data_IF_548198966620
#
_entry.id   IF_548198966620
#
_cell.length_a   1.000
_cell.length_b   1.000
_cell.length_c   1.000
_cell.angle_alpha   90.00
_cell.angle_beta   90.00
_cell.angle_gamma   90.00
#
_symmetry.space_group_name_H-M   'P 1'
#
loop_
_entity.id
_entity.type
_entity.pdbx_description
1 polymer ?
#
# COMPACT_ATOMS: atom_id res chain seq x y z
N UNK A 1 -12.66 -19.24 53.43
CA UNK A 1 -11.82 -20.28 53.24
C UNK A 1 -10.96 -20.51 52.36
N UNK A 2 -10.10 -20.10 53.27
CA UNK A 2 -8.43 -20.85 53.03
C UNK A 2 -8.07 -21.91 52.05
N UNK A 3 -6.90 -21.77 51.25
CA UNK A 3 -5.46 -21.63 52.18
C UNK A 3 -4.77 -21.20 50.27
N UNK A 4 -3.93 -20.56 50.60
CA UNK A 4 -2.47 -19.95 50.32
C UNK A 4 -1.50 -21.39 50.89
N UNK A 5 -0.47 -22.49 50.49
CA UNK A 5 0.70 -21.62 50.57
C UNK A 5 2.03 -21.71 49.68
N UNK A 6 2.47 -20.95 49.59
CA UNK A 6 3.90 -20.59 49.89
C UNK A 6 5.10 -21.71 49.86
N UNK A 7 6.24 -20.93 49.57
CA UNK A 7 7.80 -21.70 50.08
C UNK A 7 8.29 -22.47 48.86
N UNK A 8 9.78 -22.45 48.41
CA UNK A 8 10.82 -21.88 48.63
C UNK A 8 11.84 -21.81 47.76
N UNK A 9 12.68 -20.87 47.76
CA UNK A 9 13.81 -21.36 46.92
C UNK A 9 15.34 -21.22 48.15
N UNK A 10 16.18 -22.36 47.63
CA UNK A 10 17.20 -21.73 47.73
C UNK A 10 18.62 -21.82 47.53
N UNK A 11 19.39 -20.79 46.84
CA UNK A 11 20.87 -20.57 46.70
C UNK A 11 21.37 -21.55 47.33
N UNK A 12 22.70 -21.86 46.66
CA UNK A 12 23.73 -22.79 46.96
C UNK A 12 25.03 -22.88 46.08
N UNK A 13 25.78 -21.99 46.14
CA UNK A 13 26.96 -21.78 45.28
C UNK A 13 27.89 -23.02 45.89
N UNK A 14 28.70 -23.65 45.20
CA UNK A 14 30.25 -23.97 45.31
C UNK A 14 31.39 -23.87 44.35
N UNK A 15 32.25 -23.81 44.65
CA UNK A 15 33.15 -23.07 43.89
C UNK A 15 34.51 -24.33 42.74
N UNK A 16 35.14 -24.03 41.98
CA UNK A 16 35.50 -24.74 40.93
C UNK A 16 36.87 -25.25 41.52
N UNK A 17 37.25 -25.75 41.00
CA UNK A 17 38.91 -25.91 40.83
C UNK A 17 39.58 -25.81 39.46
N UNK A 18 40.72 -25.10 39.43
CA UNK A 18 41.50 -25.13 38.32
C UNK A 18 41.74 -25.84 37.49
N UNK A 19 42.17 -25.49 36.03
CA UNK A 19 43.35 -26.07 35.55
C UNK A 19 43.84 -25.48 34.25
N UNK A 20 45.20 -25.80 35.01
CA UNK A 20 46.39 -25.03 34.01
C UNK A 20 46.23 -24.75 32.38
N UNK A 21 47.36 -23.98 32.05
CA UNK A 21 46.68 -24.22 30.67
C UNK A 21 47.46 -24.50 29.60
N UNK A 22 47.06 -24.45 28.63
CA UNK A 22 47.63 -25.22 27.68
C UNK A 22 46.81 -24.39 26.17
N UNK A 23 48.33 -23.79 25.85
CA UNK A 23 48.74 -22.92 24.90
C UNK A 23 47.82 -23.85 23.21
N UNK A 24 47.21 -23.58 22.87
CA UNK A 24 46.95 -23.71 21.41
C UNK A 24 47.28 -22.95 20.52
N UNK A 25 47.98 -23.16 19.30
CA UNK A 25 48.51 -22.00 18.54
C UNK A 25 47.28 -21.38 17.44
N UNK A 26 47.58 -20.34 17.48
CA UNK A 26 46.42 -19.47 16.90
C UNK A 26 46.31 -19.64 14.94
N UNK A 27 45.14 -20.23 14.92
CA UNK A 27 45.28 -20.63 13.47
C UNK A 27 44.32 -19.32 12.81
N UNK A 28 45.58 -18.53 11.87
CA UNK A 28 44.90 -17.59 11.33
C UNK A 28 43.73 -17.57 10.71
N UNK A 29 43.14 -16.70 11.30
CA UNK A 29 41.66 -16.63 10.54
C UNK A 29 41.70 -15.79 8.98
N UNK A 30 41.87 -16.80 8.20
CA UNK A 30 41.73 -16.59 6.59
C UNK A 30 40.60 -15.52 6.73
N UNK A 31 40.93 -14.58 6.70
CA UNK A 31 39.66 -13.35 6.31
C UNK A 31 39.45 -13.72 4.30
N UNK A 32 38.02 -14.84 4.34
CA UNK A 32 37.30 -14.63 3.66
C UNK A 32 37.06 -13.32 2.95
N UNK A 33 37.65 -12.66 1.91
CA UNK A 33 37.27 -11.62 1.31
C UNK A 33 36.13 -11.80 0.68
N UNK A 34 34.84 -11.29 1.08
CA UNK A 34 33.56 -11.51 0.65
C UNK A 34 33.56 -11.38 -1.20
N UNK A 35 33.36 -12.39 -1.90
CA UNK A 35 33.60 -12.20 -3.56
C UNK A 35 32.64 -11.23 -3.65
N UNK A 36 32.72 -9.97 -4.13
CA UNK A 36 32.47 -8.72 -4.30
C UNK A 36 30.80 -9.36 -5.85
N UNK A 37 29.88 -9.52 -5.13
CA UNK A 37 28.76 -9.98 -6.04
C UNK A 37 28.91 -8.67 -7.24
N UNK A 38 28.83 -10.16 -8.44
CA UNK A 38 29.65 -9.36 -9.82
C UNK A 38 27.93 -9.19 -10.65
N UNK A 39 27.50 -8.29 -9.44
CA UNK A 39 26.12 -7.90 -9.89
C UNK A 39 26.60 -6.76 -10.84
N UNK A 40 25.45 -6.41 -12.62
CA UNK A 40 25.91 -5.77 -13.33
C UNK A 40 25.74 -4.19 -12.47
N UNK A 41 26.46 -3.21 -12.33
CA UNK A 41 26.42 -1.81 -12.76
C UNK A 41 25.62 -1.30 -13.04
N UNK A 42 24.65 -0.35 -12.27
CA UNK A 42 23.45 -0.04 -12.53
C UNK A 42 23.46 1.00 -13.64
N UNK A 43 22.92 1.24 -14.77
CA UNK A 43 22.70 2.26 -15.62
C UNK A 43 21.96 3.70 -15.83
N UNK A 44 22.47 4.31 -16.25
CA UNK A 44 21.37 5.70 -16.65
C UNK A 44 20.49 5.62 -17.49
N UNK A 45 19.37 5.23 -17.28
CA UNK A 45 18.26 4.76 -18.31
C UNK A 45 17.19 6.00 -18.04
N UNK A 46 16.92 7.32 -18.78
CA UNK A 46 15.80 7.88 -18.34
C UNK A 46 14.78 7.89 -19.58
N UNK A 47 13.63 8.33 -19.06
CA UNK A 47 12.20 8.23 -20.02
C UNK A 47 11.24 7.28 -18.70
N UNK A 48 10.23 6.79 -19.49
CA UNK A 48 8.89 6.79 -19.35
C UNK A 48 8.47 5.15 -19.52
N UNK A 49 8.29 4.31 -18.31
CA UNK A 49 7.66 3.16 -19.05
C UNK A 49 6.06 3.17 -18.60
N UNK A 50 5.07 3.00 -19.72
CA UNK A 50 3.65 3.34 -19.67
C UNK A 50 3.06 1.71 -19.07
N UNK A 51 3.02 1.21 -18.19
CA UNK A 51 2.91 -0.15 -17.82
C UNK A 51 1.63 -0.52 -17.69
N UNK A 52 0.81 -1.71 -17.99
CA UNK A 52 -0.72 -2.19 -17.61
C UNK A 52 -0.32 -2.82 -16.31
N UNK A 53 -0.93 -2.50 -15.55
CA UNK A 53 -0.74 -3.23 -14.15
C UNK A 53 -1.45 -4.22 -13.96
N UNK A 54 -0.93 -5.24 -14.17
CA UNK A 54 -2.12 -6.50 -13.51
C UNK A 54 -2.61 -6.33 -11.95
N UNK A 55 -3.32 -7.20 -11.60
CA UNK A 55 -3.94 -7.21 -11.11
C UNK A 55 -3.28 -8.38 -9.79
N UNK A 56 -3.05 -7.85 -8.35
CA UNK A 56 -2.44 -8.66 -7.49
C UNK A 56 -0.67 -8.00 -7.03
N UNK A 57 -0.31 -6.70 -7.93
CA UNK A 57 0.63 -6.40 -7.52
C UNK A 57 0.49 -4.97 -7.53
N UNK A 58 1.22 -4.48 -6.08
CA UNK A 58 1.55 -3.51 -5.99
C UNK A 58 2.90 -2.82 -6.18
N UNK A 59 1.96 -1.39 -7.02
CA UNK A 59 2.45 -0.64 -7.47
C UNK A 59 3.98 -0.24 -7.44
N UNK A 60 4.60 -0.42 -6.43
CA UNK A 60 5.82 -0.63 -5.47
C UNK A 60 7.07 -1.32 -6.16
N UNK A 61 6.32 -2.47 -6.17
CA UNK A 61 6.62 -4.05 -6.78
C UNK A 61 6.56 -3.88 -8.19
N UNK A 62 5.81 -3.35 -9.13
CA UNK A 62 5.62 -3.25 -10.45
C UNK A 62 6.98 -2.32 -10.56
N UNK A 63 7.03 -1.23 -10.17
CA UNK A 63 8.79 -0.24 -9.90
C UNK A 63 9.38 -0.95 -10.50
N UNK A 64 9.83 -1.71 -8.94
CA UNK A 64 10.95 -2.96 -8.59
C UNK A 64 11.55 -3.67 -9.85
N UNK A 65 10.27 -4.11 -10.43
CA UNK A 65 10.06 -5.27 -11.50
C UNK A 65 11.00 -4.24 -12.77
N UNK A 66 10.10 -3.35 -13.12
CA UNK A 66 10.50 -2.69 -14.41
C UNK A 66 12.25 -1.81 -13.88
N UNK A 67 12.19 -1.43 -12.93
CA UNK A 67 13.66 -0.96 -12.34
C UNK A 67 14.87 -1.81 -12.82
N UNK A 68 14.63 -3.25 -12.43
CA UNK A 68 15.57 -4.37 -12.35
C UNK A 68 15.15 -4.79 -13.87
N UNK A 69 14.25 -4.75 -14.45
CA UNK A 69 14.41 -5.00 -16.38
C UNK A 69 15.16 -4.15 -16.96
N UNK A 70 15.00 -3.18 -16.72
CA UNK A 70 16.16 -1.75 -17.42
C UNK A 70 17.43 -1.62 -16.74
N UNK A 71 17.75 -2.68 -15.66
CA UNK A 71 18.89 -2.14 -14.36
C UNK A 71 19.23 -0.43 -13.98
N UNK A 72 17.96 -0.03 -14.05
CA UNK A 72 18.15 1.55 -13.93
C UNK A 72 18.77 2.01 -12.51
N UNK A 73 19.15 2.38 -12.46
CA UNK A 73 19.53 3.48 -11.15
C UNK A 73 18.46 4.00 -10.30
N UNK A 74 17.37 4.76 -10.57
CA UNK A 74 16.32 5.30 -10.69
C UNK A 74 14.92 5.13 -11.13
N UNK A 75 14.05 4.85 -10.77
CA UNK A 75 12.73 4.79 -10.84
C UNK A 75 11.18 4.80 -10.07
N UNK A 76 10.70 5.55 -10.42
CA UNK A 76 9.60 5.89 -9.74
C UNK A 76 7.94 6.09 -10.30
N UNK A 77 6.83 5.39 -9.87
CA UNK A 77 5.47 5.80 -10.39
C UNK A 77 4.85 7.13 -10.19
N UNK A 78 4.10 7.59 -10.90
CA UNK A 78 3.18 8.80 -11.00
C UNK A 78 1.99 8.19 -10.94
N UNK A 79 1.91 8.11 -9.40
CA UNK A 79 -0.21 7.75 -9.36
C UNK A 79 0.02 6.37 -8.48
N UNK A 80 -0.32 6.11 -7.78
CA UNK A 80 -0.47 4.44 -6.97
C UNK A 80 -2.00 3.51 -7.62
N UNK A 81 -1.76 2.53 -7.85
CA UNK A 81 -3.14 1.74 -7.80
C UNK A 81 -2.82 1.20 -6.66
N UNK A 82 -4.33 0.28 -6.44
CA UNK A 82 -4.08 -0.66 -5.35
C UNK A 82 -3.94 -2.00 -5.94
N UNK A 83 -3.30 -3.23 -4.84
CA UNK A 83 -3.08 -4.18 -5.65
C UNK A 83 -4.23 -4.72 -6.31
N UNK A 84 -5.69 -4.67 -6.11
CA UNK A 84 -6.84 -5.58 -6.66
C UNK A 84 -7.07 -4.29 -7.83
N UNK A 85 -6.83 -3.03 -8.29
CA UNK A 85 -6.26 -2.10 -9.42
C UNK A 85 -5.89 -2.97 -10.85
N UNK A 86 -6.20 -2.86 -11.41
CA UNK A 86 -5.47 -3.08 -12.65
C UNK A 86 -5.69 -1.83 -13.93
N UNK A 87 -5.19 -1.47 -14.69
CA UNK A 87 -4.49 -0.71 -15.36
C UNK A 87 -3.21 0.36 -15.58
N UNK A 88 -3.33 1.63 -16.74
CA UNK A 88 -2.40 2.05 -17.00
C UNK A 88 -1.24 2.84 -15.39
N UNK A 89 0.10 2.48 -15.00
CA UNK A 89 0.42 2.44 -14.34
C UNK A 89 1.96 3.57 -15.05
N UNK A 90 1.64 4.81 -14.86
CA UNK A 90 3.33 5.50 -15.46
C UNK A 90 4.36 5.12 -14.83
N UNK A 91 5.61 4.84 -15.26
CA UNK A 91 6.62 4.61 -14.41
C UNK A 91 8.30 5.46 -15.13
N UNK A 92 8.34 6.19 -14.34
CA UNK A 92 9.86 7.24 -14.71
C UNK A 92 10.57 6.81 -14.44
N UNK A 93 11.88 6.32 -15.55
CA UNK A 93 13.08 6.14 -15.10
C UNK A 93 14.17 7.22 -14.90
N UNK A 94 15.23 7.36 -14.17
CA UNK A 94 15.94 7.98 -13.90
C UNK A 94 15.49 9.68 -13.96
N UNK A 95 16.38 10.21 -15.01
CA UNK A 95 16.24 11.83 -14.95
C UNK A 95 14.32 12.27 -14.86
N UNK A 96 13.81 11.52 -15.65
CA UNK A 96 12.03 11.33 -15.75
C UNK A 96 11.32 11.70 -14.68
N UNK A 97 12.09 10.85 -13.35
CA UNK A 97 11.76 11.17 -11.74
C UNK A 97 11.66 12.44 -11.54
N UNK A 98 11.51 13.20 -11.54
CA UNK A 98 11.73 14.90 -11.87
C UNK A 98 10.74 15.38 -12.36
N UNK A 99 9.86 14.42 -13.57
CA UNK A 99 8.45 15.21 -13.93
C UNK A 99 7.09 14.50 -13.56
N UNK A 100 7.68 13.34 -12.55
CA UNK A 100 6.15 12.73 -11.95
C UNK A 100 4.99 13.43 -11.17
N UNK A 101 5.69 14.93 -10.69
CA UNK A 101 4.37 15.52 -10.20
C UNK A 101 3.78 15.91 -11.11
N UNK A 102 4.70 16.69 -12.21
CA UNK A 102 2.87 16.87 -13.72
C UNK A 102 2.60 15.92 -13.93
N UNK A 103 2.61 14.51 -14.44
CA UNK A 103 2.04 13.78 -14.20
C UNK A 103 0.80 13.20 -13.31
N UNK A 104 0.71 13.27 -11.92
CA UNK A 104 0.82 13.20 -11.15
C UNK A 104 -0.53 14.51 -11.12
N UNK A 105 -0.21 15.57 -11.36
CA UNK A 105 -1.76 16.80 -11.39
C UNK A 105 -2.29 16.28 -12.60
N UNK A 106 -2.15 15.34 -13.58
CA UNK A 106 -3.21 14.80 -14.89
C UNK A 106 -4.41 14.44 -14.21
N UNK A 107 -5.43 14.48 -14.88
CA UNK A 107 -6.92 13.53 -14.71
C UNK A 107 -6.43 12.71 -14.74
N UNK A 108 -7.57 11.41 -14.24
CA UNK A 108 -7.72 10.16 -14.20
C UNK A 108 -9.16 9.80 -14.52
N UNK A 109 -9.22 8.79 -14.93
CA UNK A 109 -10.20 7.59 -15.40
C UNK A 109 -9.99 6.46 -14.54
N UNK A 110 -11.51 5.86 -14.38
CA UNK A 110 -11.64 4.87 -13.16
C UNK A 110 -12.46 4.10 -13.83
N UNK A 111 -12.84 2.89 -13.88
CA UNK A 111 -13.81 2.14 -13.73
C UNK A 111 -13.92 1.33 -12.71
N UNK A 112 -14.81 0.99 -11.89
CA UNK A 112 -14.81 0.46 -10.35
C UNK A 112 -16.20 0.27 -10.64
N UNK A 113 -16.62 -1.02 -9.75
CA UNK A 113 -17.78 -1.71 -8.67
C UNK A 113 -18.12 -1.55 -7.79
N UNK A 114 -19.35 -1.30 -7.33
CA UNK A 114 -19.45 -1.06 -6.12
C UNK A 114 -20.64 -2.11 -5.81
N UNK A 115 -20.76 -3.17 -4.56
CA UNK A 115 -21.27 -4.20 -4.43
C UNK A 115 -22.14 -3.90 -2.94
N UNK A 116 -23.57 -3.70 -3.51
CA UNK A 116 -24.60 -3.12 -2.36
C UNK A 116 -24.83 -4.54 -1.06
N UNK A 117 -25.12 -3.90 -0.39
CA UNK A 117 -25.52 -4.70 0.68
C UNK A 117 -23.97 -5.19 1.70
N UNK A 118 -23.01 -4.69 1.14
CA UNK A 118 -21.62 -5.39 2.39
C UNK A 118 -21.09 -3.85 2.10
N UNK A 119 -20.42 -3.66 3.51
CA UNK A 119 -19.31 -2.74 4.21
C UNK A 119 -17.99 -3.47 4.37
N UNK A 120 -17.01 -3.12 4.14
CA UNK A 120 -15.97 -3.27 4.43
C UNK A 120 -15.07 -2.69 4.87
N UNK A 121 -13.98 -2.99 6.18
CA UNK A 121 -13.23 -2.66 6.76
C UNK A 121 -11.96 -2.23 6.04
N UNK A 122 -11.81 -2.23 4.70
CA UNK A 122 -11.36 -1.61 3.55
C UNK A 122 -11.04 -1.23 3.10
N UNK A 123 -13.15 -0.70 2.78
CA UNK A 123 -13.87 0.37 1.66
C UNK A 123 -13.51 -0.71 0.06
N UNK A 124 -12.91 -1.98 0.10
CA UNK A 124 -12.62 -2.96 -1.32
C UNK A 124 -13.07 -4.59 -0.96
N UNK A 125 -12.71 -5.16 -1.96
CA UNK A 125 -12.97 -6.49 -1.92
C UNK A 125 -12.17 -7.77 -1.02
N UNK A 126 -10.88 -7.11 -0.46
CA UNK A 126 -10.20 -7.61 0.64
C UNK A 126 -10.22 -7.76 1.60
N UNK A 127 -11.22 -6.54 2.07
CA UNK A 127 -11.72 -6.50 3.66
C UNK A 127 -12.94 -6.98 3.89
N UNK A 128 -12.57 -7.56 5.62
CA UNK A 128 -13.46 -8.12 6.48
C UNK A 128 -14.85 -7.36 6.18
N UNK A 129 -16.06 -8.27 6.08
CA UNK A 129 -17.36 -7.21 6.07
C UNK A 129 -17.49 -6.83 7.70
N UNK A 130 -17.99 -5.20 7.86
CA UNK A 130 -18.11 -4.33 9.29
C UNK A 130 -19.70 -4.21 9.26
N UNK A 131 -20.27 -4.45 7.98
CA UNK A 131 -21.59 -4.07 8.38
C UNK A 131 -22.17 -4.67 6.91
N UNK A 132 -24.31 -4.59 7.31
CA UNK A 132 -24.59 -5.76 5.97
C UNK A 132 -26.13 -5.06 5.75
N UNK A 133 -26.61 -4.29 4.45
CA UNK A 133 -27.61 -4.29 4.21
C UNK A 133 -28.81 -4.90 3.44
N UNK A 134 -29.77 -5.19 3.14
CA UNK A 134 -30.57 -5.43 2.22
C UNK A 134 -31.32 -4.38 1.25
N UNK A 135 -30.83 -3.39 1.12
CA UNK A 135 -31.02 -2.60 0.06
C UNK A 135 -30.30 -2.93 -0.56
N UNK A 136 -31.36 -2.55 -1.85
CA UNK A 136 -30.58 -2.84 -3.04
C UNK A 136 -31.24 -1.40 -4.16
N UNK A 137 -30.74 -0.52 -4.20
CA UNK A 137 -30.86 0.57 -4.97
C UNK A 137 -31.59 0.37 -6.96
N UNK A 138 -32.53 1.35 -7.06
CA UNK A 138 -32.93 0.96 -8.42
C UNK A 138 -31.49 1.74 -8.97
N UNK A 139 -31.15 1.15 -10.48
CA UNK A 139 -30.24 2.33 -11.46
C UNK A 139 -30.42 3.90 -11.26
N UNK A 140 -32.01 4.31 -11.14
CA UNK A 140 -32.48 5.49 -11.15
C UNK A 140 -32.13 6.39 -10.05
N UNK A 141 -32.26 5.17 -8.32
CA UNK A 141 -31.43 5.91 -7.59
C UNK A 141 -30.46 6.37 -7.13
N UNK A 142 -29.48 5.38 -7.98
CA UNK A 142 -28.09 5.46 -7.82
C UNK A 142 -27.64 6.45 -8.90
N UNK A 143 -27.80 6.28 -10.25
CA UNK A 143 -28.02 7.90 -11.27
C UNK A 143 -28.59 9.21 -10.22
N UNK A 144 -29.34 9.28 -9.48
CA UNK A 144 -30.09 10.61 -9.23
C UNK A 144 -28.76 11.00 -7.92
N UNK A 145 -28.52 10.20 -6.96
CA UNK A 145 -27.11 10.53 -6.02
C UNK A 145 -25.48 10.70 -6.89
N UNK A 146 -25.64 10.35 -8.07
CA UNK A 146 -24.06 10.57 -8.75
C UNK A 146 -23.64 11.90 -8.57
N UNK A 147 -24.93 12.63 -8.62
CA UNK A 147 -24.58 14.48 -8.69
C UNK A 147 -24.06 15.22 -7.55
N UNK A 148 -24.27 14.58 -6.12
CA UNK A 148 -23.55 14.77 -5.01
C UNK A 148 -22.35 14.87 -4.66
N UNK A 149 -22.05 13.80 -5.55
CA UNK A 149 -20.09 13.40 -5.89
C UNK A 149 -19.65 14.29 -6.81
N UNK A 150 -20.11 14.92 -7.52
CA UNK A 150 -19.32 15.65 -8.87
C UNK A 150 -18.99 17.39 -8.24
N UNK A 151 -17.91 17.42 -8.77
CA UNK A 151 -17.95 18.55 -8.16
C UNK A 151 -16.08 19.22 -7.12
N UNK A 152 -15.87 20.08 -6.66
CA UNK A 152 -14.93 20.28 -5.65
C UNK A 152 -15.80 20.09 -4.49
N UNK A 153 -15.49 18.77 -3.96
CA UNK A 153 -16.22 18.01 -2.95
C UNK A 153 -14.64 17.54 -2.12
N UNK A 154 -15.58 17.59 -0.26
CA UNK A 154 -14.77 17.08 0.88
C UNK A 154 -14.25 15.89 0.85
N UNK A 155 -13.41 14.60 0.77
CA UNK A 155 -13.40 13.61 0.67
C UNK A 155 -12.32 12.77 2.06
N UNK A 156 -12.94 11.90 2.79
CA UNK A 156 -12.26 11.27 4.07
C UNK A 156 -11.59 10.43 3.11
N UNK A 157 -10.10 10.10 3.15
CA UNK A 157 -9.21 9.20 2.59
C UNK A 157 -9.52 7.78 3.66
N UNK A 158 -9.13 6.67 2.47
CA UNK A 158 -9.40 5.47 3.22
C UNK A 158 -7.95 5.29 4.51
N UNK A 159 -8.93 4.03 5.62
CA UNK A 159 -7.31 4.07 6.45
C UNK A 159 -6.28 3.64 5.84
N UNK A 160 -6.53 2.48 4.88
CA UNK A 160 -5.59 2.03 4.33
C UNK A 160 -5.37 2.51 3.07
N UNK A 161 -4.44 3.87 3.14
CA UNK A 161 -3.80 4.82 2.37
C UNK A 161 -2.21 5.24 2.07
N UNK A 162 -1.74 5.83 0.84
CA UNK A 162 -0.18 6.02 1.02
C UNK A 162 -0.27 7.14 1.36
N UNK A 163 -1.52 8.11 2.47
CA UNK A 163 -1.13 9.09 2.93
C UNK A 163 -0.29 9.51 4.41
N UNK A 164 0.67 10.25 4.26
CA UNK A 164 1.77 10.38 4.97
C UNK A 164 0.92 11.21 6.19
N UNK A 165 1.26 10.68 7.59
CA UNK A 165 0.58 11.43 9.13
C UNK A 165 1.84 11.21 9.59
N UNK A 166 2.31 12.54 10.22
CA UNK A 166 3.52 13.15 10.75
C UNK A 166 4.95 12.43 10.30
N UNK A 167 5.02 12.29 9.13
CA UNK A 167 5.94 11.51 8.84
C UNK A 167 5.94 9.70 8.02
N UNK A 168 4.59 8.95 8.62
CA UNK A 168 4.35 7.38 8.42
C UNK A 168 3.75 7.35 7.65
N UNK A 169 3.20 6.14 6.88
CA UNK A 169 2.12 6.42 6.12
C UNK A 169 0.87 5.64 6.45
N UNK A 170 -0.36 5.95 6.52
CA UNK A 170 -1.60 5.73 7.12
C UNK A 170 -1.55 4.36 6.98
N UNK A 171 -1.71 3.15 5.99
CA UNK A 171 -1.10 2.24 5.94
C UNK A 171 -0.68 1.50 6.93
N UNK A 172 0.67 1.74 6.98
CA UNK A 172 1.39 1.12 7.89
C UNK A 172 1.03 1.17 9.54
N UNK A 173 0.76 2.39 9.91
CA UNK A 173 -0.20 3.05 11.11
C UNK A 173 -1.38 1.88 11.36
N UNK A 174 -2.36 1.91 10.67
CA UNK A 174 -3.55 0.86 10.75
C UNK A 174 -2.98 -0.59 10.66
N UNK A 175 -2.11 -1.03 9.97
CA UNK A 175 -1.49 -2.13 10.33
C UNK A 175 -0.71 -2.69 11.42
N UNK A 176 -0.66 -1.27 12.10
CA UNK A 176 0.20 -1.82 13.86
C UNK A 176 -0.89 -1.73 14.70
N UNK A 177 -2.21 -1.51 14.17
CA UNK A 177 -3.53 -1.33 15.03
C UNK A 177 -3.94 -0.13 15.74
N UNK A 178 -2.88 1.26 15.03
CA UNK A 178 -3.05 2.62 15.57
C UNK A 178 -4.46 3.12 15.43
N UNK A 179 -4.97 4.03 16.06
CA UNK A 179 -6.10 4.90 15.51
C UNK A 179 -5.65 5.89 15.19
N UNK A 180 -5.93 5.99 13.37
CA UNK A 180 -5.34 6.80 12.13
C UNK A 180 -6.80 7.64 12.40
N UNK A 181 -6.61 8.91 12.61
CA UNK A 181 -7.12 10.30 12.44
C UNK A 181 -7.09 10.94 11.21
N UNK A 182 -7.40 10.25 10.10
CA UNK A 182 -7.83 11.10 8.82
C UNK A 182 -9.27 12.61 8.70
N UNK A 183 -8.31 13.91 8.02
CA UNK A 183 -8.82 14.25 7.78
C UNK A 183 -9.36 14.18 6.28
N UNK A 184 -10.47 15.31 6.32
CA UNK A 184 -11.30 15.33 4.83
C UNK A 184 -10.26 16.57 4.34
N UNK A 185 -10.13 16.41 2.37
CA UNK A 185 -9.52 17.28 1.98
C UNK A 185 -10.49 17.07 0.32
N UNK A 186 -10.22 18.63 0.21
CA UNK A 186 -10.72 19.28 -1.50
C UNK A 186 -9.87 18.17 -2.32
N UNK A 187 -11.25 17.36 -3.64
CA UNK A 187 -10.44 16.33 -4.25
C UNK A 187 -11.53 17.25 -5.18
N UNK A 188 -11.27 17.00 -6.74
CA UNK A 188 -12.18 17.23 -8.00
C UNK A 188 -12.42 15.83 -8.56
N UNK A 189 -13.47 15.81 -8.74
CA UNK A 189 -14.87 14.58 -9.56
C UNK A 189 -15.13 15.65 -10.84
N UNK A 190 -14.69 15.90 -12.26
CA UNK A 190 -15.17 15.95 -13.17
C UNK A 190 -16.63 15.24 -13.58
N UNK A 191 -16.75 13.77 -13.55
CA UNK A 191 -17.57 13.17 -13.94
C UNK A 191 -17.82 11.77 -13.71
N UNK A 192 -18.75 11.39 -13.30
CA UNK A 192 -19.38 10.09 -13.23
C UNK A 192 -20.67 9.51 -13.84
N UNK A 193 -21.02 8.39 -14.12
CA UNK A 193 -22.15 7.82 -14.98
C UNK A 193 -21.85 6.20 -14.73
N UNK A 194 -23.35 5.55 -14.70
CA UNK A 194 -23.60 4.33 -14.32
C UNK A 194 -23.66 3.69 -15.59
N UNK A 195 -22.01 2.88 -15.84
CA UNK A 195 -22.24 1.61 -17.02
C UNK A 195 -22.64 0.78 -17.15
N UNK A 196 -22.90 -0.09 -16.41
CA UNK A 196 -23.88 -1.60 -16.18
C UNK A 196 -24.48 -1.85 -14.39
N UNK A 197 -25.70 -2.06 -14.39
CA UNK A 197 -26.10 -2.19 -12.80
C UNK A 197 -26.98 -3.57 -13.21
N UNK A 198 -26.71 -3.98 -11.82
CA UNK A 198 -27.74 -5.17 -11.80
C UNK A 198 -27.97 -5.20 -9.78
N UNK A 199 -29.11 -5.79 -9.11
CA UNK A 199 -29.61 -5.79 -7.79
C UNK A 199 -28.16 -5.88 -7.01
N UNK A 200 -27.24 -6.76 -7.44
CA UNK A 200 -26.10 -7.12 -6.42
C UNK A 200 -25.15 -6.21 -6.80
N UNK A 201 -24.96 -5.45 -7.38
CA UNK A 201 -23.65 -4.50 -7.92
C UNK A 201 -24.26 -3.45 -9.34
N UNK A 202 -23.65 -2.33 -9.06
CA UNK A 202 -23.67 -1.24 -10.16
C UNK A 202 -21.55 -0.94 -10.69
N UNK A 203 -21.46 -0.79 -11.91
CA UNK A 203 -20.15 -0.49 -12.12
C UNK A 203 -20.35 0.92 -13.11
N UNK A 204 -19.15 1.86 -12.45
CA UNK A 204 -19.21 3.17 -12.16
C UNK A 204 -17.97 3.90 -13.43
N UNK A 205 -18.14 4.79 -14.06
CA UNK A 205 -16.92 5.01 -14.69
C UNK A 205 -16.89 6.71 -13.80
N UNK A 206 -15.66 7.30 -13.64
CA UNK A 206 -15.52 8.56 -13.22
C UNK A 206 -14.03 8.69 -13.94
N UNK A 207 -14.01 10.22 -14.07
CA UNK A 207 -13.21 11.27 -14.17
C UNK A 207 -12.80 12.09 -13.15
N UNK A 208 -11.42 12.09 -12.76
CA UNK A 208 -11.20 13.21 -11.25
C UNK A 208 -9.74 13.83 -11.64
N UNK A 209 -9.55 14.51 -10.41
CA UNK A 209 -8.15 15.22 -10.28
C UNK A 209 -7.60 14.36 -9.47
N UNK A 210 -6.21 14.78 -9.11
CA UNK A 210 -5.33 14.26 -8.27
C UNK A 210 -6.08 14.14 -7.04
N UNK A 211 -5.28 13.14 -5.87
CA UNK A 211 -6.04 12.40 -4.47
C UNK A 211 -7.33 11.84 -4.63
N UNK A 212 -7.69 11.94 -5.40
CA UNK A 212 -9.16 11.27 -5.23
C UNK A 212 -8.94 9.85 -5.08
N UNK A 213 -9.83 9.05 -4.03
CA UNK A 213 -9.60 7.91 -3.90
C UNK A 213 -11.15 7.27 -3.93
N UNK A 214 -11.33 5.86 -4.93
CA UNK A 214 -12.23 5.60 -5.30
C UNK A 214 -12.83 4.91 -4.51
N UNK A 215 -12.66 4.16 -3.12
CA UNK A 215 -12.74 4.07 -2.31
C UNK A 215 -13.20 4.64 -0.81
N UNK A 216 -13.54 5.58 -1.24
CA UNK A 216 -13.71 7.01 -0.09
C UNK A 216 -14.88 7.49 -0.90
#
# INVERSE_FOLDING_TARGET
>A
MINDPTIENPDVATPSPHRSGEERPSQGRRQQRGQASDRPKRRDVNGWVILDKGVGMTSTHAVAVVKRAFNAKKAGHAGTLDPLASGILPIALGEATKTVPFVMDGRKAYIFTVTWGIETDTDDAEGRPVATSEARPTREAVEAALPTFIGAIEQVPPRYSAIKIAGERAYDLARDGEEVVLVARPVQIDHLAVVEHSPERTVIEAACGKGTYVRA
#
